data_IF_671627668264
#
_entry.id   IF_671627668264
#
_cell.length_a   1.000
_cell.length_b   1.000
_cell.length_c   1.000
_cell.angle_alpha   90.00
_cell.angle_beta   90.00
_cell.angle_gamma   90.00
#
_symmetry.space_group_name_H-M   'P 1'
#
loop_
_entity.id
_entity.type
_entity.pdbx_description
1 polymer ?
#
# COMPACT_ATOMS: atom_id res chain seq x y z
N UNK A 1 3.58 -2.86 9.85
CA UNK A 1 2.34 -2.01 10.62
C UNK A 1 2.49 -0.34 10.74
N UNK A 2 3.35 -0.48 11.84
CA UNK A 2 3.77 0.75 12.39
C UNK A 2 4.61 1.14 11.12
N UNK A 3 4.99 0.92 10.59
CA UNK A 3 5.97 1.80 9.43
C UNK A 3 4.62 2.55 8.51
N UNK A 4 3.71 1.81 8.17
CA UNK A 4 2.83 2.38 7.69
C UNK A 4 2.01 3.58 8.14
N UNK A 5 1.15 3.33 9.84
CA UNK A 5 0.80 4.56 10.46
C UNK A 5 1.77 5.35 10.47
N UNK A 6 3.35 5.63 10.67
CA UNK A 6 4.37 6.45 10.15
C UNK A 6 3.89 7.28 8.99
N UNK A 7 4.26 6.50 7.99
CA UNK A 7 4.03 7.42 6.45
C UNK A 7 2.71 8.28 6.61
N UNK A 8 1.77 7.14 7.50
CA UNK A 8 0.15 7.59 7.35
C UNK A 8 0.80 9.61 7.91
N UNK A 9 0.84 9.10 9.08
CA UNK A 9 0.65 10.85 9.98
C UNK A 9 1.63 11.25 9.31
N UNK A 10 3.17 11.04 8.48
CA UNK A 10 3.73 12.21 8.14
C UNK A 10 3.64 12.67 7.26
N UNK A 11 2.45 11.95 6.03
CA UNK A 11 1.96 12.51 4.78
C UNK A 11 0.94 13.49 5.42
N UNK A 12 0.37 13.10 6.34
CA UNK A 12 -0.87 13.64 6.41
C UNK A 12 -0.60 15.34 6.99
N UNK A 13 0.23 15.14 8.05
CA UNK A 13 1.02 16.19 8.33
C UNK A 13 1.39 17.41 7.29
N UNK A 14 2.29 16.78 6.54
CA UNK A 14 2.96 17.65 4.58
C UNK A 14 2.10 17.61 3.99
N UNK A 15 0.51 17.23 3.67
CA UNK A 15 -0.50 17.68 3.35
C UNK A 15 -1.04 19.11 4.01
N UNK A 16 -1.31 18.69 5.26
CA UNK A 16 -2.21 19.89 5.97
C UNK A 16 -1.33 20.94 6.16
N UNK A 17 0.01 21.45 6.43
CA UNK A 17 1.35 22.16 6.02
C UNK A 17 1.03 22.90 5.02
N UNK A 18 1.06 21.88 3.88
CA UNK A 18 1.12 22.64 2.31
C UNK A 18 -0.46 23.34 2.00
N UNK A 19 -1.10 22.81 2.48
CA UNK A 19 -2.61 23.21 2.80
C UNK A 19 -2.54 24.92 3.03
N UNK A 20 -1.97 24.81 4.35
CA UNK A 20 -1.88 25.67 5.19
C UNK A 20 -1.16 26.59 4.93
N UNK A 21 -0.08 26.47 4.41
CA UNK A 21 1.26 27.22 3.56
C UNK A 21 0.94 27.92 2.09
N UNK A 22 -0.28 27.57 1.72
CA UNK A 22 -0.61 28.10 0.53
C UNK A 22 -1.92 28.88 0.61
N UNK A 23 -2.21 28.86 2.21
CA UNK A 23 -3.86 29.62 1.77
C UNK A 23 -4.91 28.77 0.87
N UNK A 24 -4.15 27.29 0.92
CA UNK A 24 -5.63 26.57 0.44
C UNK A 24 -5.80 26.22 -1.83
N UNK A 25 -4.26 27.02 -1.79
CA UNK A 25 -4.06 27.42 -3.32
C UNK A 25 -3.87 26.04 -4.18
N UNK A 26 -3.35 25.23 -3.00
CA UNK A 26 -3.05 23.64 -3.66
C UNK A 26 -4.12 22.79 -3.08
N UNK A 27 -5.61 23.21 -2.54
CA UNK A 27 -6.58 22.25 -3.05
C UNK A 27 -6.95 21.68 -4.21
N UNK A 28 -6.60 22.04 -4.81
CA UNK A 28 -7.32 21.37 -6.56
C UNK A 28 -6.61 19.95 -6.99
N UNK A 29 -5.34 20.28 -6.14
CA UNK A 29 -4.32 18.81 -6.38
C UNK A 29 -5.12 17.66 -5.40
N UNK A 30 -5.82 17.96 -4.57
CA UNK A 30 -6.42 16.88 -3.52
C UNK A 30 -7.60 16.56 -3.54
N UNK A 31 -8.00 17.37 -4.65
CA UNK A 31 -9.86 17.18 -4.68
C UNK A 31 -10.23 16.06 -5.67
N UNK A 32 -9.23 16.33 -7.06
CA UNK A 32 -9.17 15.33 -7.97
C UNK A 32 -8.30 13.61 -7.77
N UNK A 33 -8.64 13.54 -6.74
CA UNK A 33 -7.22 12.20 -6.05
C UNK A 33 -8.46 10.46 -6.35
N UNK A 34 -9.27 10.64 -6.59
CA UNK A 34 -10.21 9.58 -6.66
C UNK A 34 -9.99 8.91 -7.84
N UNK A 35 -10.18 9.43 -9.07
CA UNK A 35 -9.53 8.64 -10.63
C UNK A 35 -8.64 8.01 -10.05
N UNK A 36 -7.18 8.52 -9.65
CA UNK A 36 -5.91 8.08 -9.19
C UNK A 36 -6.26 6.73 -8.46
N UNK A 37 -6.61 7.03 -7.21
CA UNK A 37 -7.05 6.47 -6.22
C UNK A 37 -7.43 5.17 -6.91
N UNK A 38 -8.51 5.14 -7.43
CA UNK A 38 -8.78 4.00 -8.54
C UNK A 38 -8.01 2.98 -8.98
N UNK A 39 -7.40 3.89 -10.03
CA UNK A 39 -6.39 3.44 -11.00
C UNK A 39 -5.34 2.66 -9.98
N UNK A 40 -5.05 3.25 -8.86
CA UNK A 40 -3.56 2.43 -8.25
C UNK A 40 -4.19 1.19 -7.41
N UNK A 41 -5.44 1.33 -7.04
CA UNK A 41 -6.16 0.27 -6.42
C UNK A 41 -5.94 -0.71 -7.48
N UNK A 42 -6.62 -0.79 -8.31
CA UNK A 42 -6.58 -1.90 -9.62
C UNK A 42 -5.36 -2.45 -9.82
N UNK A 43 -3.99 -1.36 -9.89
CA UNK A 43 -2.86 -1.69 -10.18
C UNK A 43 -2.47 -2.80 -9.13
N UNK A 44 -2.51 -2.25 -7.86
CA UNK A 44 -1.98 -3.17 -6.81
C UNK A 44 -2.87 -4.17 -6.66
N UNK A 45 -4.35 -4.58 -6.45
CA UNK A 45 -4.78 -5.53 -6.44
C UNK A 45 -4.44 -6.23 -7.31
N UNK A 46 -4.01 -6.20 -9.26
CA UNK A 46 -3.61 -7.00 -9.87
C UNK A 46 -1.85 -7.14 -9.45
N UNK A 47 -1.01 -6.64 -9.26
CA UNK A 47 0.04 -7.14 -8.35
C UNK A 47 0.43 -7.86 -7.35
N UNK A 48 -0.58 -7.73 -6.66
CA UNK A 48 -0.88 -8.05 -5.18
C UNK A 48 -1.28 -9.96 -5.76
N UNK A 49 -2.50 -10.10 -6.48
CA UNK A 49 -2.81 -11.41 -6.98
C UNK A 49 -1.53 -12.17 -7.82
N UNK A 50 -0.95 -11.22 -8.74
CA UNK A 50 0.25 -11.67 -9.61
C UNK A 50 1.78 -12.34 -8.66
N UNK A 51 1.69 -11.37 -7.59
CA UNK A 51 2.89 -11.67 -6.63
C UNK A 51 2.30 -13.43 -5.51
N UNK A 52 0.99 -13.24 -5.09
CA UNK A 52 0.16 -14.22 -4.88
C UNK A 52 1.01 -15.79 -5.35
N UNK A 53 0.39 -15.63 -6.26
CA UNK A 53 0.03 -16.69 -7.48
C UNK A 53 2.29 -17.04 -8.11
N UNK A 54 2.96 -16.24 -8.04
CA UNK A 54 4.40 -16.19 -8.13
C UNK A 54 4.68 -17.20 -6.96
N UNK A 55 4.67 -16.36 -5.92
CA UNK A 55 5.30 -17.04 -4.19
C UNK A 55 4.45 -18.73 -3.67
N UNK A 56 3.32 -19.20 -4.80
CA UNK A 56 2.91 -20.20 -4.37
C UNK A 56 3.25 -20.82 -5.43
N UNK A 57 3.76 -19.80 -6.64
CA UNK A 57 4.62 -21.14 -7.56
C UNK A 57 5.76 -21.55 -7.06
N UNK A 58 6.70 -20.72 -6.84
CA UNK A 58 7.73 -21.22 -5.98
C UNK A 58 7.91 -21.83 -4.90
N UNK A 59 6.59 -22.18 -4.20
CA UNK A 59 6.65 -23.22 -3.13
C UNK A 59 6.51 -24.49 -3.78
N UNK A 60 5.81 -24.58 -4.68
CA UNK A 60 5.77 -25.71 -5.69
C UNK A 60 6.56 -26.18 -5.83
N UNK A 61 7.45 -25.80 -6.68
CA UNK A 61 8.98 -25.57 -7.26
C UNK A 61 10.14 -25.96 -6.28
N UNK A 62 9.86 -26.12 -5.06
CA UNK A 62 10.90 -26.05 -4.38
C UNK A 62 11.45 -27.66 -4.42
N UNK A 63 12.53 -27.81 -4.90
CA UNK A 63 12.78 -29.31 -5.05
C UNK A 63 12.67 -30.46 -3.45
N UNK A 64 11.76 -31.13 -3.63
CA UNK A 64 12.36 -31.86 -2.66
C UNK A 64 13.39 -32.74 -2.42
N UNK A 65 14.39 -32.86 -2.70
CA UNK A 65 15.79 -32.96 -2.57
C UNK A 65 16.07 -31.86 -1.64
N UNK A 66 15.93 -30.70 -1.84
CA UNK A 66 16.43 -29.52 -0.25
C UNK A 66 15.75 -30.15 1.10
N UNK A 67 14.68 -30.52 0.73
CA UNK A 67 14.13 -31.44 2.14
C UNK A 67 14.57 -32.41 2.58
N UNK A 68 15.74 -33.12 1.94
CA UNK A 68 16.35 -34.37 2.43
C UNK A 68 17.66 -34.01 2.51
N UNK A 69 18.66 -33.26 2.27
CA UNK A 69 19.53 -32.74 2.17
C UNK A 69 19.60 -31.33 3.04
N UNK A 70 18.81 -29.99 3.00
CA UNK A 70 18.82 -29.30 4.11
C UNK A 70 17.91 -28.93 4.49
N UNK A 71 16.90 -29.78 5.83
CA UNK A 71 15.56 -29.42 5.82
C UNK A 71 15.39 -28.01 6.86
N UNK A 72 16.89 -27.43 7.82
CA UNK A 72 16.72 -25.98 7.80
C UNK A 72 16.81 -24.93 6.82
N UNK A 73 17.29 -25.00 5.86
CA UNK A 73 17.29 -24.32 4.89
C UNK A 73 15.56 -24.07 4.11
N UNK A 74 16.12 -25.08 4.13
CA UNK A 74 14.30 -25.51 3.52
C UNK A 74 13.04 -25.13 4.23
N UNK A 75 13.14 -25.18 5.73
CA UNK A 75 12.29 -24.51 6.60
C UNK A 75 11.96 -23.18 6.32
N UNK A 76 13.56 -22.28 6.73
CA UNK A 76 14.00 -21.09 6.74
C UNK A 76 12.95 -20.33 4.93
N UNK A 77 13.29 -20.31 4.57
CA UNK A 77 12.29 -20.16 2.96
C UNK A 77 11.22 -20.41 2.82
N UNK A 78 10.68 -21.44 3.05
CA UNK A 78 9.11 -21.72 3.34
C UNK A 78 8.60 -20.62 4.36
N UNK A 79 8.88 -20.37 5.53
CA UNK A 79 8.55 -19.51 6.48
C UNK A 79 8.65 -18.17 5.71
N UNK A 80 9.71 -17.23 5.26
CA UNK A 80 9.91 -16.39 4.66
C UNK A 80 9.01 -15.94 3.53
N UNK A 81 8.54 -17.08 2.82
CA UNK A 81 7.84 -17.20 1.69
C UNK A 81 6.45 -16.55 2.19
N UNK A 82 6.29 -17.84 3.12
CA UNK A 82 4.89 -17.30 3.64
C UNK A 82 4.51 -16.25 4.74
N UNK A 83 5.58 -15.48 5.16
CA UNK A 83 5.36 -14.08 5.75
C UNK A 83 5.48 -13.83 4.92
N UNK A 84 6.30 -13.23 3.69
CA UNK A 84 5.63 -12.22 2.88
C UNK A 84 4.11 -12.55 1.94
N UNK A 85 3.49 -13.40 1.81
CA UNK A 85 2.20 -14.20 1.12
C UNK A 85 1.52 -12.99 2.72
N UNK A 86 1.71 -13.43 3.78
CA UNK A 86 0.66 -13.03 4.67
C UNK A 86 0.83 -11.14 5.13
N UNK A 87 2.20 -10.78 4.57
CA UNK A 87 2.31 -9.19 4.56
C UNK A 87 1.56 -8.40 3.22
N UNK A 88 1.73 -9.28 2.20
CA UNK A 88 0.64 -9.17 0.81
C UNK A 88 -0.84 -8.74 1.15
N UNK A 89 -1.52 -9.80 1.84
CA UNK A 89 -2.96 -10.02 2.29
C UNK A 89 -3.29 -8.93 2.85
N UNK A 90 -2.31 -8.42 4.04
CA UNK A 90 -2.66 -7.50 5.15
C UNK A 90 -2.66 -6.19 4.29
N UNK A 91 -1.53 -5.74 3.48
CA UNK A 91 -1.32 -4.72 2.37
C UNK A 91 -2.89 -4.13 1.74
N UNK A 92 -2.96 -5.67 1.30
CA UNK A 92 -4.08 -5.65 0.26
C UNK A 92 -5.45 -5.17 1.10
N UNK A 93 -5.46 -5.69 2.53
CA UNK A 93 -6.77 -5.30 3.50
C UNK A 93 -6.94 -3.69 3.20
N UNK A 94 -5.54 -3.28 3.72
CA UNK A 94 -4.84 -1.73 4.27
C UNK A 94 -4.86 -1.08 2.96
N UNK A 95 -4.97 -0.84 1.98
CA UNK A 95 -5.09 -0.30 0.60
C UNK A 95 -7.04 -0.24 0.40
N UNK A 96 -7.41 -1.35 0.74
CA UNK A 96 -9.09 -1.47 0.51
C UNK A 96 -9.44 -0.06 1.40
N UNK A 97 -9.42 -0.52 2.51
CA UNK A 97 -9.42 0.84 4.24
C UNK A 97 -8.86 2.22 3.49
N UNK A 98 -7.99 2.53 3.01
CA UNK A 98 -7.26 3.69 2.52
C UNK A 98 -8.41 4.26 1.50
N UNK A 99 -8.92 3.57 0.55
CA UNK A 99 -10.06 3.82 -0.37
C UNK A 99 -11.13 4.25 0.00
N UNK A 100 -11.49 3.05 0.62
CA UNK A 100 -12.88 3.51 1.85
C UNK A 100 -12.72 4.46 2.10
N UNK A 101 -11.89 4.76 3.12
CA UNK A 101 -11.73 6.14 3.87
C UNK A 101 -11.98 7.40 3.07
N UNK A 102 -10.49 7.37 1.71
CA UNK A 102 -11.05 8.07 0.71
C UNK A 102 -12.13 9.08 -0.37
N UNK A 103 -12.42 7.71 -0.13
CA UNK A 103 -13.73 7.66 -0.67
C UNK A 103 -15.25 8.40 -0.02
N UNK A 104 -14.85 8.16 1.47
CA UNK A 104 -15.99 8.39 2.51
C UNK A 104 -15.82 10.14 2.72
N UNK A 105 -14.52 10.37 2.70
CA UNK A 105 -14.07 11.94 3.49
C UNK A 105 -13.92 12.49 2.02
N UNK A 106 -14.11 12.52 0.41
CA UNK A 106 -14.28 12.74 -0.51
C UNK A 106 -15.86 12.97 -0.57
N UNK A 107 -17.13 11.69 -0.87
CA UNK A 107 -18.09 12.44 -0.34
C UNK A 107 -18.66 13.48 0.44
N UNK A 108 -18.07 13.33 2.19
CA UNK A 108 -18.38 14.00 2.60
C UNK A 108 -18.20 15.81 2.57
N UNK A 109 -16.75 15.60 1.52
CA UNK A 109 -16.32 16.77 1.28
C UNK A 109 -17.31 17.79 0.34
N UNK A 110 -17.52 17.09 -0.37
CA UNK A 110 -18.51 17.42 -1.74
C UNK A 110 -20.39 17.82 -0.94
N UNK A 111 -20.59 17.13 -0.05
CA UNK A 111 -21.97 17.94 0.45
C UNK A 111 -21.88 19.34 0.69
N UNK A 112 -23.22 20.03 -0.10
CA UNK A 112 -23.59 21.43 0.07
C UNK A 112 -23.74 22.30 1.34
N UNK A 113 -24.12 21.63 2.49
CA UNK A 113 -23.92 21.99 3.48
C UNK A 113 -21.86 22.62 4.09
N UNK A 114 -21.18 21.94 3.50
CA UNK A 114 -19.88 22.09 4.25
C UNK A 114 -19.39 23.45 3.18
N UNK A 115 -19.95 23.90 2.24
CA UNK A 115 -19.19 25.05 1.88
C UNK A 115 -20.04 26.07 2.42
N UNK A 116 -20.78 26.09 3.07
CA UNK A 116 -21.35 27.47 3.32
C UNK A 116 -21.26 27.97 4.72
N UNK A 117 -20.37 27.56 5.42
CA UNK A 117 -19.77 28.47 7.02
C UNK A 117 -18.34 28.39 6.72
N UNK A 118 -17.73 29.93 7.27
CA UNK A 118 -16.31 30.09 7.35
C UNK A 118 -15.11 29.31 8.04
N UNK A 119 -15.97 28.61 9.47
CA UNK A 119 -15.23 28.16 10.15
C UNK A 119 -15.03 26.66 9.69
N UNK A 120 -15.66 26.33 9.03
CA UNK A 120 -15.83 24.95 7.93
C UNK A 120 -14.37 24.84 6.81
N UNK A 121 -13.51 25.63 6.79
CA UNK A 121 -12.85 25.77 5.88
C UNK A 121 -11.52 24.82 6.48
N UNK A 122 -11.17 24.76 7.87
CA UNK A 122 -10.05 24.10 8.56
C UNK A 122 -10.88 22.57 8.82
N UNK A 123 -12.04 22.62 8.29
CA UNK A 123 -12.46 21.01 8.56
C UNK A 123 -12.14 20.60 7.15
N UNK A 124 -12.38 21.47 6.02
CA UNK A 124 -12.05 21.08 4.28
C UNK A 124 -10.41 20.74 3.98
N UNK A 125 -9.85 21.83 4.97
CA UNK A 125 -8.27 21.29 4.78
C UNK A 125 -8.21 19.83 4.99
N UNK A 126 -8.57 19.81 6.12
CA UNK A 126 -8.20 18.26 7.10
C UNK A 126 -8.74 17.43 6.17
N UNK A 127 -9.79 17.35 5.67
CA UNK A 127 -10.48 15.96 4.50
C UNK A 127 -9.69 15.82 3.19
N UNK A 128 -9.54 17.41 2.86
CA UNK A 128 -8.27 17.33 1.99
C UNK A 128 -6.80 16.80 2.06
N UNK A 129 -6.31 17.14 3.56
CA UNK A 129 -5.17 16.29 3.85
C UNK A 129 -5.38 15.24 4.30
N UNK A 130 -6.49 14.41 4.53
CA UNK A 130 -6.94 12.89 4.85
C UNK A 130 -6.57 11.95 3.22
N UNK A 131 -7.29 13.04 2.23
CA UNK A 131 -7.47 12.28 0.87
C UNK A 131 -5.47 12.04 0.39
N UNK A 132 -4.71 13.16 0.72
CA UNK A 132 -3.59 13.42 -0.08
C UNK A 132 -2.73 12.45 1.06
N UNK A 133 -3.05 12.12 1.80
CA UNK A 133 -2.17 10.92 3.00
C UNK A 133 -2.67 9.72 2.55
N UNK A 134 -3.61 9.59 2.21
CA UNK A 134 -4.31 8.03 1.82
C UNK A 134 -3.34 7.89 0.43
N UNK A 135 -3.88 8.47 -1.07
CA UNK A 135 -2.95 8.85 -1.55
C UNK A 135 -1.45 8.18 -1.79
N UNK A 136 -0.50 9.40 -0.91
CA UNK A 136 0.65 8.67 -0.56
C UNK A 136 0.88 7.83 0.01
N UNK A 137 0.01 7.41 1.10
CA UNK A 137 0.28 5.92 1.47
C UNK A 137 0.12 4.80 0.52
N UNK A 138 -0.71 4.71 -0.18
CA UNK A 138 -1.24 4.25 -1.19
C UNK A 138 0.01 3.81 -2.11
N UNK A 139 0.65 4.72 -2.61
CA UNK A 139 1.98 4.91 -3.30
C UNK A 139 3.34 4.57 -2.85
N UNK A 140 3.11 4.45 -1.23
CA UNK A 140 4.61 3.55 -0.96
C UNK A 140 4.41 2.34 -0.46
N UNK A 141 2.52 1.75 0.18
CA UNK A 141 2.80 0.20 -0.18
C UNK A 141 2.92 -0.18 -0.78
N UNK A 142 2.75 0.08 -2.40
CA UNK A 142 3.05 -0.38 -3.77
C UNK A 142 4.04 -0.36 -4.16
N UNK A 143 5.18 0.48 -3.34
CA UNK A 143 6.70 0.43 -3.49
C UNK A 143 7.11 -0.57 -2.53
N UNK A 144 6.48 -0.93 -1.00
CA UNK A 144 6.85 -2.14 -0.44
C UNK A 144 6.35 -3.15 -1.13
N UNK A 145 5.76 -3.41 -1.87
CA UNK A 145 5.01 -4.69 -2.58
C UNK A 145 6.27 -5.05 -3.47
N UNK A 146 6.50 -3.91 -4.33
CA UNK A 146 7.37 -4.28 -5.43
C UNK A 146 8.68 -4.59 -4.75
N UNK A 147 9.10 -4.25 -4.30
CA UNK A 147 10.32 -4.44 -2.87
C UNK A 147 9.99 -5.44 -2.55
N UNK A 148 9.07 -5.99 -2.13
CA UNK A 148 9.08 -7.66 -1.62
C UNK A 148 9.12 -8.55 -3.24
N UNK A 149 8.59 -8.46 -4.20
CA UNK A 149 8.12 -8.84 -5.25
C UNK A 149 10.02 -9.25 -5.60
N UNK A 150 10.63 -7.73 -5.76
CA UNK A 150 12.07 -8.08 -6.22
C UNK A 150 12.60 -9.32 -5.14
N UNK A 151 12.44 -9.03 -3.76
CA UNK A 151 13.28 -10.00 -2.61
C UNK A 151 12.64 -11.24 -3.11
N UNK A 152 11.64 -11.77 -3.12
CA UNK A 152 11.15 -13.14 -3.53
C UNK A 152 11.86 -13.98 -4.86
N UNK A 153 12.07 -13.10 -5.50
CA UNK A 153 12.94 -13.47 -6.74
C UNK A 153 14.45 -13.38 -6.89
N UNK A 154 14.85 -12.54 -5.42
CA UNK A 154 16.09 -13.29 -5.33
C UNK A 154 16.83 -14.70 -4.78
N UNK A 155 15.41 -14.72 -3.70
CA UNK A 155 15.48 -16.08 -3.09
C UNK A 155 14.80 -17.49 -3.90
N UNK A 156 14.22 -17.43 -4.90
CA UNK A 156 14.05 -18.04 -6.09
C UNK A 156 15.27 -18.30 -6.51
N UNK A 157 16.22 -17.68 -6.87
CA UNK A 157 17.38 -17.33 -7.72
C UNK A 157 18.53 -18.45 -6.91
N UNK A 158 18.35 -17.79 -5.55
CA UNK A 158 19.28 -18.30 -4.23
C UNK A 158 18.56 -19.94 -4.63
N UNK A 159 17.68 -20.22 -4.57
CA UNK A 159 17.37 -22.38 -3.94
C UNK A 159 17.06 -22.44 -5.55
N UNK A 160 17.09 -21.95 -6.95
CA UNK A 160 17.63 -22.75 -7.26
C UNK A 160 18.80 -23.11 -8.11
N UNK A 161 19.57 -22.09 -7.97
CA UNK A 161 21.16 -22.37 -7.78
C UNK A 161 22.05 -23.13 -6.61
N UNK A 162 21.18 -23.25 -5.39
CA UNK A 162 21.58 -24.19 -4.21
C UNK A 162 20.69 -25.57 -4.67
N UNK A 163 20.01 -26.08 -5.69
CA UNK A 163 19.65 -27.04 -5.74
C UNK A 163 20.74 -27.52 -6.98
N UNK A 164 21.83 -27.38 -7.71
CA UNK A 164 22.59 -28.16 -8.17
C UNK A 164 23.21 -28.57 -7.58
#
# INVERSE_FOLDING_TARGET
>A
MVRLLFVFITSFSLCYLSLWGTKGEASPLFSNVNPVLFVLGALFGALSLAFFNYVEGVLKDIPKKLKQQKPKAFIMVVEALTDLKHEVIINVVLVVVFLMVAFVVGAVSEMPFMQSVEPLNYLMWAALSVRGACLISVLVVMCVQLAGFVTANKLRAEVSMSGE
#
